data_IF_295381330477
#
_entry.id   IF_295381330477
#
_cell.length_a   1.000
_cell.length_b   1.000
_cell.length_c   1.000
_cell.angle_alpha   90.00
_cell.angle_beta   90.00
_cell.angle_gamma   90.00
#
_symmetry.space_group_name_H-M   'P 1'
#
loop_
_entity.id
_entity.type
_entity.pdbx_description
1 polymer ?
#
# COMPACT_ATOMS: atom_id res chain seq x y z
N UNK A 1 -10.53 32.25 12.15
CA UNK A 1 -10.50 33.65 11.38
C UNK A 1 -11.36 34.77 11.72
N UNK A 2 -10.90 36.28 11.86
CA UNK A 2 -11.83 36.76 12.64
C UNK A 2 -13.59 37.09 11.95
N UNK A 3 -13.86 36.71 10.74
CA UNK A 3 -15.36 36.99 10.05
C UNK A 3 -16.19 35.79 10.29
N UNK A 4 -15.50 34.81 11.52
CA UNK A 4 -15.88 33.30 11.32
C UNK A 4 -17.29 33.95 12.11
N UNK A 5 -18.33 33.25 11.87
CA UNK A 5 -19.89 33.07 12.53
C UNK A 5 -20.59 34.86 12.23
N UNK A 6 -19.58 35.81 11.60
CA UNK A 6 -20.45 36.99 11.42
C UNK A 6 -21.24 36.99 10.24
N UNK A 7 -21.47 38.18 9.64
CA UNK A 7 -22.28 38.76 7.81
C UNK A 7 -20.88 38.83 7.01
N UNK A 8 -19.75 38.83 7.65
CA UNK A 8 -18.67 39.04 6.94
C UNK A 8 -17.83 37.61 5.90
N UNK A 9 -18.28 36.63 6.89
CA UNK A 9 -17.66 35.31 6.38
C UNK A 9 -18.83 34.70 4.88
N UNK A 10 -18.55 35.62 4.08
CA UNK A 10 -19.01 35.26 2.85
C UNK A 10 -18.58 34.71 1.85
N UNK A 11 -18.71 33.85 0.71
CA UNK A 11 -18.33 33.26 -0.47
C UNK A 11 -17.98 34.47 -1.46
N UNK A 12 -16.65 34.13 -1.55
CA UNK A 12 -15.62 35.46 -2.70
C UNK A 12 -14.69 36.59 -1.70
N UNK A 13 -14.96 36.88 -0.37
CA UNK A 13 -14.22 37.37 0.14
C UNK A 13 -13.00 36.19 1.67
N UNK A 14 -13.62 35.91 2.25
CA UNK A 14 -12.92 34.71 3.18
C UNK A 14 -12.81 33.71 2.50
N UNK A 15 -14.64 32.90 1.92
CA UNK A 15 -14.31 31.84 1.57
C UNK A 15 -13.99 32.23 -0.04
N UNK A 16 -13.51 31.07 -1.15
CA UNK A 16 -13.38 31.56 -2.23
C UNK A 16 -13.11 30.27 -2.74
N UNK A 17 -13.75 30.55 -3.99
CA UNK A 17 -14.05 29.26 -4.95
C UNK A 17 -13.13 28.66 -5.30
N UNK A 18 -11.58 29.18 -5.20
CA UNK A 18 -10.52 28.36 -5.52
C UNK A 18 -10.30 27.42 -4.13
N UNK A 19 -10.58 28.61 -2.92
CA UNK A 19 -9.78 27.58 -1.49
C UNK A 19 -11.30 26.12 -1.83
N UNK A 20 -12.28 26.35 -1.78
CA UNK A 20 -13.41 25.19 -2.24
C UNK A 20 -13.10 24.38 -2.53
N UNK A 21 -12.84 24.78 -4.04
CA UNK A 21 -12.19 24.04 -5.14
C UNK A 21 -10.88 22.91 -4.65
N UNK A 22 -9.65 23.68 -4.37
CA UNK A 22 -8.30 22.97 -3.46
C UNK A 22 -9.54 22.22 -2.61
N UNK A 23 -9.70 22.61 -1.04
CA UNK A 23 -10.48 21.51 -0.75
C UNK A 23 -10.63 19.90 -0.61
N UNK A 24 -11.78 20.28 -1.42
CA UNK A 24 -12.63 19.45 -2.61
C UNK A 24 -11.74 18.90 -2.99
N UNK A 25 -10.09 19.00 -4.22
CA UNK A 25 -9.82 17.99 -4.72
C UNK A 25 -8.87 17.48 -3.39
N UNK A 26 -8.33 17.72 -2.18
CA UNK A 26 -7.51 17.53 -1.17
C UNK A 26 -8.45 16.40 -0.69
N UNK A 27 -9.52 16.40 -0.46
CA UNK A 27 -10.64 15.22 0.21
C UNK A 27 -10.86 14.13 -0.75
N UNK A 28 -10.84 14.57 -2.05
CA UNK A 28 -11.04 13.45 -3.53
C UNK A 28 -9.59 12.60 -3.34
N UNK A 29 -8.44 13.48 -2.93
CA UNK A 29 -7.06 12.57 -3.27
C UNK A 29 -7.55 11.84 -1.63
N UNK A 30 -7.37 12.02 -0.50
CA UNK A 30 -7.20 11.35 0.79
C UNK A 30 -8.46 10.36 0.48
N UNK A 31 -9.54 10.14 -0.09
CA UNK A 31 -10.45 9.33 -0.13
C UNK A 31 -9.92 8.52 -0.88
N UNK A 32 -9.34 8.17 -2.45
CA UNK A 32 -9.03 7.75 -3.05
C UNK A 32 -7.71 6.72 -2.61
N UNK A 33 -6.64 7.42 -1.61
CA UNK A 33 -5.83 6.81 -1.48
C UNK A 33 -6.09 5.63 -0.30
N UNK A 34 -7.11 5.96 0.72
CA UNK A 34 -7.53 5.19 1.41
C UNK A 34 -8.41 3.97 0.99
N UNK A 35 -8.83 4.00 -0.27
CA UNK A 35 -9.37 3.46 -0.66
C UNK A 35 -8.94 2.54 -1.77
N UNK A 36 -7.54 3.11 -2.37
CA UNK A 36 -6.16 1.64 -2.82
C UNK A 36 -5.75 0.98 -2.08
N UNK A 37 -5.83 1.52 -0.44
CA UNK A 37 -4.95 0.57 0.43
C UNK A 37 -5.62 -0.29 0.51
N UNK A 38 -4.29 -1.47 0.54
CA UNK A 38 -4.43 -2.81 0.66
C UNK A 38 -3.47 -3.40 1.80
N UNK A 39 -4.88 -4.67 2.40
CA UNK A 39 -4.37 -5.37 4.09
C UNK A 39 -4.48 -6.36 3.51
N UNK A 40 -3.16 -7.01 3.31
CA UNK A 40 -3.17 -8.43 2.83
C UNK A 40 -2.58 -8.72 3.99
N UNK A 41 -3.17 -10.57 3.95
CA UNK A 41 -3.28 -11.56 5.35
C UNK A 41 -3.33 -13.07 4.81
N UNK A 42 -1.40 -13.43 5.20
CA UNK A 42 -1.26 -15.18 4.11
C UNK A 42 -2.26 -15.87 4.95
N UNK A 43 -2.48 -16.56 3.61
CA UNK A 43 -3.18 -18.10 3.67
C UNK A 43 -2.76 -19.11 4.40
N UNK A 44 -1.80 -19.21 5.30
CA UNK A 44 -0.90 -19.95 5.52
C UNK A 44 -0.58 -19.99 7.01
N UNK A 45 -0.36 -20.92 7.88
CA UNK A 45 0.59 -20.50 8.83
C UNK A 45 2.41 -20.85 8.99
N UNK A 46 2.82 -20.17 9.76
CA UNK A 46 4.37 -20.95 9.17
C UNK A 46 5.14 -20.26 7.93
N UNK A 47 6.14 -21.22 7.85
CA UNK A 47 6.76 -20.62 6.35
C UNK A 47 6.01 -20.86 5.06
N UNK A 48 5.90 -20.22 3.94
CA UNK A 48 5.58 -20.89 2.76
C UNK A 48 6.24 -21.99 2.16
N UNK A 49 6.31 -23.10 1.49
CA UNK A 49 6.60 -24.04 0.65
C UNK A 49 7.27 -23.30 -0.73
N UNK A 50 7.80 -22.12 -0.96
CA UNK A 50 8.07 -21.14 -2.51
C UNK A 50 8.50 -22.42 -3.17
N UNK A 51 9.36 -23.67 -2.98
CA UNK A 51 10.05 -24.13 -4.00
C UNK A 51 8.89 -24.95 -4.55
N UNK A 52 7.67 -25.01 -4.19
CA UNK A 52 6.70 -25.81 -5.00
C UNK A 52 5.87 -24.83 -5.91
N UNK A 53 6.18 -23.03 -5.76
CA UNK A 53 5.85 -22.39 -6.28
C UNK A 53 6.62 -21.47 -7.82
N UNK A 54 7.87 -22.64 -7.75
CA UNK A 54 8.88 -21.85 -8.23
C UNK A 54 9.33 -20.55 -7.79
N UNK A 55 9.68 -20.07 -7.53
CA UNK A 55 10.04 -19.19 -6.24
C UNK A 55 11.29 -19.02 -5.82
N UNK A 56 11.80 -20.23 -5.92
CA UNK A 56 13.04 -20.37 -4.99
C UNK A 56 14.10 -20.62 -6.61
N UNK A 57 15.33 -20.06 -6.49
CA UNK A 57 16.75 -20.19 -7.74
C UNK A 57 16.59 -21.89 -7.39
N UNK A 58 16.39 -22.41 -8.73
CA UNK A 58 17.03 -23.86 -9.18
C UNK A 58 18.14 -23.71 -9.68
N UNK A 59 19.12 -24.23 -9.20
CA UNK A 59 20.50 -25.06 -10.46
C UNK A 59 20.62 -24.58 -11.60
N UNK A 60 20.71 -22.80 -12.23
CA UNK A 60 20.52 -22.31 -13.68
C UNK A 60 19.31 -21.49 -13.76
N UNK A 61 18.47 -21.36 -12.04
CA UNK A 61 17.39 -20.28 -12.28
C UNK A 61 17.61 -19.13 -12.62
N UNK A 62 16.89 -17.82 -12.83
CA UNK A 62 17.23 -16.42 -13.29
C UNK A 62 16.53 -15.47 -11.46
N UNK A 63 16.15 -16.29 -10.29
CA UNK A 63 15.77 -15.38 -9.41
C UNK A 63 17.11 -15.28 -8.30
N UNK A 64 17.06 -13.81 -8.20
CA UNK A 64 18.60 -13.88 -7.54
C UNK A 64 17.97 -14.06 -5.78
N UNK A 65 18.65 -14.20 -4.76
CA UNK A 65 18.80 -14.89 -3.70
C UNK A 65 18.47 -13.69 -2.71
N UNK A 66 18.67 -11.93 -2.79
CA UNK A 66 17.59 -10.83 -2.24
C UNK A 66 16.32 -10.73 -2.85
N UNK A 67 15.75 -11.00 -3.63
CA UNK A 67 14.38 -11.06 -3.84
C UNK A 67 14.06 -12.03 -3.71
N UNK A 68 14.13 -13.41 -3.22
CA UNK A 68 13.63 -14.11 -2.25
C UNK A 68 13.27 -13.77 -0.89
N UNK A 69 14.16 -13.09 -0.14
CA UNK A 69 14.35 -12.66 1.06
C UNK A 69 13.20 -11.54 1.25
N UNK A 70 13.64 -10.64 0.16
CA UNK A 70 12.22 -9.58 0.26
C UNK A 70 11.06 -10.58 0.24
N UNK A 71 10.82 -11.37 -0.42
CA UNK A 71 9.27 -12.32 -0.60
C UNK A 71 9.11 -12.59 0.75
N UNK A 72 9.92 -13.13 1.38
CA UNK A 72 9.59 -13.80 2.90
C UNK A 72 9.58 -12.54 3.83
N UNK A 73 9.98 -11.25 3.79
CA UNK A 73 10.34 -10.70 4.69
C UNK A 73 9.11 -9.74 4.43
N UNK A 74 8.47 -9.85 3.02
CA UNK A 74 6.96 -9.41 2.71
C UNK A 74 5.76 -9.93 3.61
N UNK A 75 5.95 -11.29 2.76
CA UNK A 75 5.12 -12.14 3.59
C UNK A 75 4.76 -12.26 5.37
N UNK A 76 5.94 -12.30 5.84
CA UNK A 76 6.17 -12.01 7.50
C UNK A 76 5.55 -10.95 7.96
N UNK A 77 5.23 -9.95 6.89
CA UNK A 77 4.24 -8.20 7.80
C UNK A 77 2.78 -8.86 7.44
N UNK A 78 2.50 -9.55 6.23
CA UNK A 78 1.23 -9.77 6.09
C UNK A 78 -0.05 -10.66 6.86
N UNK A 79 -0.10 -9.51 8.10
CA UNK A 79 -1.28 -9.89 9.40
C UNK A 79 -2.39 -9.64 8.98
N UNK A 80 -3.15 -8.74 7.43
CA UNK A 80 -4.25 -8.40 7.07
C UNK A 80 -4.58 -6.86 7.91
N UNK A 81 -3.61 -6.55 8.70
CA UNK A 81 -3.88 -5.06 9.95
C UNK A 81 -2.96 -4.16 9.28
N UNK A 82 -1.46 -4.76 8.54
CA UNK A 82 -1.08 -3.18 8.64
C UNK A 82 -1.18 -3.38 6.78
N UNK A 83 -0.96 -1.99 6.70
CA UNK A 83 -0.92 -1.63 5.09
C UNK A 83 -0.30 -1.76 4.45
N UNK A 84 0.09 -2.20 2.96
CA UNK A 84 0.59 -2.94 2.24
C UNK A 84 1.67 -1.72 2.26
N UNK A 85 1.73 -0.50 2.26
CA UNK A 85 2.82 0.74 2.40
C UNK A 85 3.71 0.66 3.35
N UNK A 86 2.81 0.29 4.96
CA UNK A 86 3.87 0.50 5.83
C UNK A 86 4.49 -0.82 5.71
N UNK A 87 3.86 -2.28 5.76
CA UNK A 87 4.81 -3.40 5.14
C UNK A 87 6.29 -2.91 4.18
N UNK A 88 6.24 -1.96 3.12
CA UNK A 88 6.97 -2.16 1.91
C UNK A 88 8.09 -1.05 2.83
N UNK A 89 7.66 0.20 3.33
CA UNK A 89 8.04 0.82 4.77
C UNK A 89 9.76 -0.13 5.67
N UNK A 90 8.64 -1.15 6.49
CA UNK A 90 9.21 -2.03 7.46
C UNK A 90 10.55 -2.88 6.62
N UNK A 91 9.75 -3.24 4.92
CA UNK A 91 10.98 -4.35 4.32
C UNK A 91 12.06 -3.55 4.07
N UNK A 92 11.93 -1.99 4.01
CA UNK A 92 13.39 -1.14 3.49
C UNK A 92 13.21 -1.31 2.07
N UNK A 93 12.32 -1.46 1.11
CA UNK A 93 12.17 -1.71 0.08
C UNK A 93 11.67 -0.77 -1.05
N UNK A 94 11.58 -0.35 -1.76
CA UNK A 94 11.31 0.88 -3.08
C UNK A 94 9.63 0.27 -3.35
N UNK A 95 9.04 0.79 -3.30
CA UNK A 95 7.46 1.11 -3.64
C UNK A 95 6.84 0.19 -4.71
N UNK A 96 8.25 0.49 -5.64
CA UNK A 96 8.02 -0.19 -7.01
C UNK A 96 7.84 -1.98 -6.54
N UNK A 97 8.73 -2.31 -6.34
CA UNK A 97 9.20 -3.35 -5.77
C UNK A 97 7.90 -4.35 -5.25
N UNK A 98 7.51 -3.51 -3.94
CA UNK A 98 6.70 -3.96 -2.94
C UNK A 98 5.40 -4.06 -3.63
N UNK A 99 5.08 -3.64 -4.68
CA UNK A 99 4.15 -4.03 -6.01
C UNK A 99 4.07 -4.71 -6.59
N UNK A 100 4.95 -5.21 -7.26
CA UNK A 100 5.50 -6.41 -8.04
C UNK A 100 5.54 -7.45 -7.11
N UNK A 101 6.04 -7.36 -5.72
CA UNK A 101 5.74 -8.52 -4.71
C UNK A 101 4.28 -8.83 -4.18
N UNK A 102 3.75 -8.07 -4.08
CA UNK A 102 2.82 -7.67 -3.45
C UNK A 102 2.00 -8.63 -4.40
N UNK A 103 1.67 -8.13 -5.83
CA UNK A 103 0.69 -8.87 -7.50
C UNK A 103 1.37 -10.10 -7.62
N UNK A 104 2.57 -10.43 -7.11
CA UNK A 104 3.13 -11.72 -7.41
C UNK A 104 2.72 -12.96 -6.25
N UNK A 105 2.60 -12.74 -5.06
CA UNK A 105 2.42 -13.11 -4.27
C UNK A 105 0.57 -13.41 -3.76
N UNK A 106 0.18 -12.42 -4.25
CA UNK A 106 -1.65 -12.50 -4.82
C UNK A 106 -1.73 -13.74 -6.02
N UNK A 107 -1.26 -13.46 -6.85
CA UNK A 107 -0.80 -14.85 -8.18
C UNK A 107 -0.69 -16.00 -7.50
N UNK A 108 0.08 -15.71 -6.99
CA UNK A 108 0.59 -17.46 -6.19
C UNK A 108 -0.54 -18.02 -5.16
N UNK A 109 -1.46 -17.12 -4.54
CA UNK A 109 -2.38 -17.45 -3.56
C UNK A 109 -1.97 -17.88 -2.52
N UNK A 110 -0.70 -16.85 -2.20
CA UNK A 110 0.07 -16.71 -0.62
C UNK A 110 -1.14 -15.87 0.05
N UNK A 111 -1.56 -15.00 -0.26
CA UNK A 111 -2.39 -13.50 0.32
C UNK A 111 -3.56 -13.55 -0.04
N UNK A 112 -4.84 -12.84 0.94
CA UNK A 112 -5.45 -12.61 0.53
C UNK A 112 -5.50 -10.73 0.68
N UNK A 113 -6.74 -10.02 0.31
CA UNK A 113 -6.79 -8.69 1.16
C UNK A 113 -8.37 -8.90 0.98
#
# INVERSE_FOLDING_TARGET
YPEYHTSLDKLGTVVTKKGLGDSLRLYKTLISLIEKEKFPKTNFIGEPFLSKRKVYPSLGGSIHPKKVRNILNYLSFCDGKSPSQKIVSNCKISSREGKKILNLILKLKLVRI
#
